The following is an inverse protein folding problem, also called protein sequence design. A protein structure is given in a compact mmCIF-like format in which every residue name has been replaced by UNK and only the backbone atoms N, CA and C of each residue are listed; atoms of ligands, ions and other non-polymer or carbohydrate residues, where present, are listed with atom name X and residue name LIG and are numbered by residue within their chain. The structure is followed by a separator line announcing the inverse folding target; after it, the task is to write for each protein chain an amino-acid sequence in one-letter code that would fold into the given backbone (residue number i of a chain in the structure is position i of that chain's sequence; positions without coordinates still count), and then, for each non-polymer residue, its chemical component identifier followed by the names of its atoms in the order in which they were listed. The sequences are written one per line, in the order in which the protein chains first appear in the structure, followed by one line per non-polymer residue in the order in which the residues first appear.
data_IF_760528319151
#
_entry.id   IF_760528319151
#
_cell.length_a   1.000
_cell.length_b   1.000
_cell.length_c   1.000
_cell.angle_alpha   90.00
_cell.angle_beta   90.00
_cell.angle_gamma   90.00
#
_symmetry.space_group_name_H-M   'P 1'
#
loop_
_entity.id
_entity.type
_entity.pdbx_description
1 polymer ?
#
# COMPACT_ATOMS: atom_id res chain seq x y z
N UNK A 1 69.85 -11.53 26.26
CA UNK A 1 69.22 -10.85 26.79
C UNK A 1 68.19 -10.05 26.08
N UNK A 2 67.38 -10.01 26.62
CA UNK A 2 66.30 -8.50 25.86
C UNK A 2 64.84 -9.28 25.12
N UNK A 3 63.95 -9.76 25.69
CA UNK A 3 62.66 -9.55 24.88
C UNK A 3 62.33 -8.37 25.11
N UNK A 4 61.62 -7.66 24.44
CA UNK A 4 60.83 -6.58 24.49
C UNK A 4 59.38 -6.93 24.97
N UNK A 5 58.77 -7.25 25.99
CA UNK A 5 57.66 -7.48 25.81
C UNK A 5 56.52 -6.58 25.87
N UNK A 6 56.38 -5.66 24.51
CA UNK A 6 55.13 -5.22 24.49
C UNK A 6 53.72 -5.66 24.67
N UNK A 7 53.40 -5.17 26.27
CA UNK A 7 51.82 -5.22 26.55
C UNK A 7 51.14 -4.37 25.96
N UNK A 8 50.52 -5.49 24.99
CA UNK A 8 49.23 -4.63 24.28
C UNK A 8 48.06 -4.68 25.76
N UNK A 9 47.86 -3.45 26.24
CA UNK A 9 46.67 -2.83 27.17
C UNK A 9 45.15 -3.44 26.19
N UNK A 10 44.87 -3.90 26.47
CA UNK A 10 43.16 -4.04 25.98
C UNK A 10 42.24 -3.34 27.27
N UNK A 11 42.12 -2.00 26.82
CA UNK A 11 41.52 -0.74 27.52
C UNK A 11 39.85 -1.83 27.19
N UNK A 12 39.51 -2.67 28.53
CA UNK A 12 38.60 -2.74 28.12
C UNK A 12 37.21 -1.79 28.53
N UNK A 13 36.82 -1.62 27.37
CA UNK A 13 35.50 -0.43 27.38
C UNK A 13 34.35 -1.15 28.21
N UNK A 14 34.86 -0.74 29.39
CA UNK A 14 33.37 -0.86 30.16
C UNK A 14 32.20 -0.33 29.39
N UNK A 15 31.43 -1.29 29.38
CA UNK A 15 29.81 -1.10 28.60
C UNK A 15 29.20 -0.04 30.17
N UNK A 16 29.08 1.12 29.90
CA UNK A 16 28.21 1.71 31.20
C UNK A 16 27.04 1.44 31.30
N UNK A 17 26.88 0.21 31.98
CA UNK A 17 25.37 -0.39 32.45
C UNK A 17 24.37 0.77 32.96
N UNK A 18 23.61 1.73 32.49
CA UNK A 18 22.81 2.90 33.08
C UNK A 18 21.81 2.17 33.93
N UNK A 19 22.12 3.46 35.25
CA UNK A 19 21.41 3.13 36.43
C UNK A 19 20.11 2.31 36.25
N UNK A 20 19.34 2.69 35.79
CA UNK A 20 18.04 2.17 35.70
C UNK A 20 17.89 0.93 34.90
N UNK A 21 18.01 0.23 34.76
CA UNK A 21 18.02 -0.94 33.08
C UNK A 21 16.18 -1.26 33.55
N UNK A 22 15.45 -0.89 34.17
CA UNK A 22 13.74 -0.94 34.08
C UNK A 22 13.56 0.11 33.48
N UNK A 23 13.50 1.26 33.69
CA UNK A 23 13.20 2.50 32.59
C UNK A 23 13.71 2.19 31.17
N UNK A 24 14.85 1.47 30.88
CA UNK A 24 14.54 1.27 29.35
C UNK A 24 14.09 0.00 28.99
N UNK A 25 14.07 -1.33 29.81
CA UNK A 25 12.83 -2.60 29.70
C UNK A 25 11.46 -1.92 29.65
N UNK A 26 11.12 -0.83 30.47
CA UNK A 26 9.75 0.13 30.60
C UNK A 26 9.49 0.49 29.30
N UNK A 27 10.38 1.49 28.93
CA UNK A 27 10.27 2.26 27.36
C UNK A 27 10.18 1.03 26.40
N UNK A 28 11.06 0.00 25.98
CA UNK A 28 10.73 -1.13 25.21
C UNK A 28 9.43 -1.76 25.03
N UNK A 29 9.26 -1.98 26.36
CA UNK A 29 7.87 -3.22 26.56
C UNK A 29 6.51 -1.69 26.23
N UNK A 30 6.34 -0.60 26.21
CA UNK A 30 5.86 0.58 25.93
C UNK A 30 5.90 0.74 24.45
N UNK A 31 6.87 0.50 23.86
CA UNK A 31 7.00 0.33 22.62
C UNK A 31 5.91 -0.50 21.65
N UNK A 32 6.66 -1.47 22.48
CA UNK A 32 5.68 -2.83 21.87
C UNK A 32 4.11 -3.03 21.60
N UNK A 33 3.78 -2.12 22.79
CA UNK A 33 1.83 -2.38 23.23
C UNK A 33 1.78 -1.39 22.58
N UNK A 34 1.89 -0.21 21.70
CA UNK A 34 1.92 0.97 20.97
C UNK A 34 1.54 0.67 19.63
N UNK A 35 2.04 -0.24 19.44
CA UNK A 35 2.19 -0.70 17.70
C UNK A 35 1.18 -1.54 17.35
N UNK A 36 0.40 -2.15 17.43
CA UNK A 36 -0.71 -2.69 17.62
C UNK A 36 -1.76 -1.92 16.86
N UNK A 37 -1.67 -1.28 15.55
CA UNK A 37 -2.75 -0.82 15.12
C UNK A 37 -3.29 -1.11 13.46
N UNK A 38 -4.27 -1.91 13.38
CA UNK A 38 -4.61 -2.33 11.87
C UNK A 38 -5.31 -1.28 11.35
N UNK A 39 -4.22 -0.43 10.68
CA UNK A 39 -4.38 0.92 10.15
C UNK A 39 -5.12 0.32 8.96
N UNK A 40 -5.41 0.39 7.99
CA UNK A 40 -5.65 0.27 6.57
C UNK A 40 -5.24 1.54 5.66
N UNK A 41 -4.22 1.39 5.21
CA UNK A 41 -3.33 2.37 4.40
C UNK A 41 -4.16 2.70 3.25
N UNK A 42 -4.89 2.13 2.79
CA UNK A 42 -5.48 2.19 1.56
C UNK A 42 -6.24 3.41 1.52
N UNK A 43 -6.61 4.14 0.11
CA UNK A 43 -7.54 4.84 0.44
C UNK A 43 -8.93 4.66 0.35
N UNK A 44 -9.95 5.63 0.82
CA UNK A 44 -11.45 5.36 0.80
C UNK A 44 -11.70 4.82 -0.93
N UNK A 45 -12.52 4.10 -1.00
CA UNK A 45 -12.97 3.65 -2.52
C UNK A 45 -13.81 5.36 -3.00
N UNK A 46 -12.84 5.23 -4.22
CA UNK A 46 -13.36 6.83 -4.74
C UNK A 46 -14.25 6.48 -6.00
N UNK A 47 -14.99 7.36 -6.25
CA UNK A 47 -15.91 7.28 -8.06
C UNK A 47 -17.20 6.90 -7.60
N UNK A 48 -18.03 7.36 -8.54
CA UNK A 48 -19.94 6.95 -8.55
C UNK A 48 -19.95 5.38 -8.79
N UNK A 49 -21.03 4.91 -8.01
CA UNK A 49 -21.38 3.76 -7.47
C UNK A 49 -22.19 3.02 -9.23
N UNK A 50 -21.69 1.97 -9.62
CA UNK A 50 -22.00 1.35 -10.99
C UNK A 50 -20.84 2.19 -11.67
N UNK A 51 -19.90 2.80 -12.01
CA UNK A 51 -18.85 3.49 -12.97
C UNK A 51 -17.67 2.49 -13.19
N UNK A 52 -17.17 1.56 -13.89
CA UNK A 52 -16.04 1.35 -14.62
C UNK A 52 -15.20 1.73 -15.20
N UNK A 53 -14.20 2.10 -14.62
CA UNK A 53 -13.12 2.65 -15.51
C UNK A 53 -12.27 2.19 -15.92
N UNK A 54 -11.93 1.84 -17.77
CA UNK A 54 -11.70 1.01 -18.43
C UNK A 54 -9.82 2.00 -18.77
N UNK A 55 -9.23 1.13 -18.34
CA UNK A 55 -7.86 2.03 -19.40
C UNK A 55 -7.75 1.67 -20.67
N UNK A 56 -8.24 2.48 -21.71
CA UNK A 56 -8.01 1.88 -23.28
C UNK A 56 -7.82 3.16 -23.66
N UNK A 57 -7.02 2.81 -24.77
CA UNK A 57 -6.90 3.34 -26.30
C UNK A 57 -7.89 4.27 -26.95
N UNK A 58 -7.98 5.78 -27.34
CA UNK A 58 -8.61 6.01 -27.80
C UNK A 58 -9.49 5.42 -28.90
N UNK A 59 -8.35 4.92 -29.73
CA UNK A 59 -8.35 4.35 -31.54
C UNK A 59 -9.12 2.70 -31.07
N UNK A 60 -8.89 1.96 -29.80
CA UNK A 60 -9.43 0.86 -29.92
C UNK A 60 -11.03 0.66 -28.89
N UNK A 61 -10.90 1.96 -28.03
CA UNK A 61 -12.22 2.16 -27.62
C UNK A 61 -13.16 2.26 -28.44
N UNK A 62 -12.82 3.30 -29.85
CA UNK A 62 -13.54 3.81 -30.72
C UNK A 62 -13.94 2.91 -31.69
N UNK A 63 -12.82 1.74 -31.65
CA UNK A 63 -13.26 0.49 -32.09
C UNK A 63 -14.00 -0.53 -32.23
N UNK A 64 -14.03 -2.21 -32.42
CA UNK A 64 -14.75 -3.12 -32.25
C UNK A 64 -14.58 -3.33 -31.15
N UNK A 65 -13.44 -3.09 -30.22
CA UNK A 65 -12.95 -3.73 -29.11
C UNK A 65 -14.29 -3.06 -27.62
N UNK A 66 -13.86 -1.31 -28.12
CA UNK A 66 -14.78 -0.99 -26.99
C UNK A 66 -16.33 -1.01 -27.35
N UNK A 67 -16.99 -1.19 -28.62
CA UNK A 67 -18.31 -1.66 -28.55
C UNK A 67 -18.29 -3.27 -27.79
N UNK A 68 -17.37 -3.96 -28.58
CA UNK A 68 -17.64 -5.55 -27.58
C UNK A 68 -17.58 -4.89 -25.85
N UNK A 69 -17.00 -4.06 -25.32
CA UNK A 69 -16.82 -4.01 -23.82
C UNK A 69 -18.55 -3.51 -23.50
N UNK A 70 -18.83 -2.32 -24.49
CA UNK A 70 -20.49 -1.41 -24.28
C UNK A 70 -21.81 -2.38 -24.15
N UNK A 71 -21.60 -3.86 -24.95
CA UNK A 71 -22.26 -4.59 -25.66
C UNK A 71 -22.47 -5.29 -23.89
N UNK A 72 -21.09 -5.78 -23.98
CA UNK A 72 -21.08 -7.09 -22.65
C UNK A 72 -21.13 -5.87 -21.23
N UNK A 73 -20.69 -4.96 -21.00
CA UNK A 73 -20.98 -4.53 -19.37
C UNK A 73 -21.85 -3.30 -19.56
N UNK A 74 -22.30 -2.77 -20.91
CA UNK A 74 -23.19 -1.31 -20.15
C UNK A 74 -24.66 -2.14 -20.95
N UNK A 75 -25.13 -3.62 -20.76
CA UNK A 75 -25.98 -3.95 -20.77
C UNK A 75 -27.39 -3.64 -20.11
N UNK A 76 -28.48 -3.35 -20.16
CA UNK A 76 -29.34 -2.94 -19.17
C UNK A 76 -30.26 -3.69 -18.38
N UNK A 77 -30.75 -3.46 -17.40
CA UNK A 77 -30.94 -4.40 -16.10
C UNK A 77 -32.59 -4.36 -16.73
N UNK A 78 -32.96 -5.51 -17.52
CA UNK A 78 -34.50 -5.63 -18.12
C UNK A 78 -35.45 -5.74 -16.80
N UNK A 79 -35.21 -5.90 -16.21
CA UNK A 79 -36.02 -5.99 -14.41
C UNK A 79 -36.27 -5.10 -13.89
N UNK A 80 -35.88 -3.70 -13.75
CA UNK A 80 -36.21 -2.52 -13.19
C UNK A 80 -37.45 -2.11 -14.05
N UNK A 81 -38.40 -1.41 -13.50
CA UNK A 81 -39.46 -0.39 -14.38
C UNK A 81 -38.95 0.50 -15.04
N UNK A 82 -37.73 1.06 -14.85
CA UNK A 82 -37.08 1.79 -15.61
C UNK A 82 -36.13 1.29 -15.79
N UNK A 83 -35.91 0.97 -17.28
CA UNK A 83 -34.37 0.63 -17.47
C UNK A 83 -32.74 1.25 -16.97
N UNK A 84 -32.21 0.55 -16.63
CA UNK A 84 -30.73 1.30 -15.91
C UNK A 84 -29.81 0.47 -16.61
N UNK A 85 -28.54 1.52 -17.11
CA UNK A 85 -27.30 -0.06 -17.72
C UNK A 85 -26.76 -0.20 -16.20
N UNK A 86 -26.11 -1.48 -16.51
CA UNK A 86 -25.63 -2.61 -15.90
C UNK A 86 -24.47 -2.04 -14.76
N UNK A 87 -23.31 -1.08 -16.04
CA UNK A 87 -22.59 -0.47 -15.55
C UNK A 87 -22.21 0.85 -16.52
N UNK A 88 -21.76 1.67 -16.07
CA UNK A 88 -21.39 3.52 -16.67
C UNK A 88 -19.65 2.61 -17.09
N UNK A 89 -19.52 2.98 -18.23
CA UNK A 89 -18.34 2.66 -18.58
C UNK A 89 -17.63 4.16 -19.03
N UNK A 90 -16.40 4.36 -18.19
CA UNK A 90 -15.35 5.84 -18.63
C UNK A 90 -14.05 5.53 -19.32
N UNK A 91 -13.67 5.36 -20.00
CA UNK A 91 -12.58 5.25 -21.05
C UNK A 91 -11.80 6.03 -20.34
N UNK A 92 -10.38 5.66 -19.89
CA UNK A 92 -9.01 6.70 -19.14
C UNK A 92 -7.91 5.94 -20.36
N UNK A 93 -7.74 7.33 -21.26
CA UNK A 93 -6.51 7.36 -21.73
C UNK A 93 -4.90 6.59 -20.80
N UNK A 94 -4.10 5.54 -21.32
CA UNK A 94 -2.55 5.28 -20.18
C UNK A 94 -2.17 6.71 -20.57
N UNK A 95 -1.89 6.87 -19.27
CA UNK A 95 -0.68 8.53 -19.23
C UNK A 95 0.61 7.56 -19.00
N UNK A 96 1.61 7.45 -20.07
CA UNK A 96 3.04 6.85 -19.10
C UNK A 96 3.24 8.19 -18.46
N UNK A 97 4.03 7.58 -17.65
CA UNK A 97 4.79 8.12 -16.61
C UNK A 97 6.07 8.23 -16.75
#
# INVERSE_FOLDING_TARGET
MRQRSTRVTLTRREIVMPRRPAVFFGITCLSFLLGCGNVDYRPLAIGDNGEIQVVIDSTLWTGPVGEALRMALGYYVQTLPNPEPFFQLRPIEPRTQ
#
